data_IF_296200864078
#
_entry.id   IF_296200864078
#
_cell.length_a   1.000
_cell.length_b   1.000
_cell.length_c   1.000
_cell.angle_alpha   90.00
_cell.angle_beta   90.00
_cell.angle_gamma   90.00
#
_symmetry.space_group_name_H-M   'P 1'
#
loop_
_entity.id
_entity.type
_entity.pdbx_description
1 polymer ?
#
# COMPACT_ATOMS: atom_id res chain seq x y z
N UNK A 1 53.57 -31.33 -20.53
CA UNK A 1 53.70 -29.93 -20.33
C UNK A 1 52.37 -29.61 -19.80
N UNK A 2 53.07 -28.87 -19.02
CA UNK A 2 51.86 -28.67 -17.64
C UNK A 2 51.02 -26.96 -17.73
N UNK A 3 50.18 -26.98 -18.22
CA UNK A 3 50.02 -25.08 -18.63
C UNK A 3 48.66 -25.07 -17.24
N UNK A 4 49.59 -24.46 -16.11
CA UNK A 4 49.17 -23.48 -14.97
C UNK A 4 48.46 -21.90 -15.95
N UNK A 5 47.05 -21.74 -15.87
CA UNK A 5 46.60 -20.99 -15.93
C UNK A 5 45.47 -20.41 -15.46
N UNK A 6 45.22 -20.01 -14.06
CA UNK A 6 44.15 -19.89 -13.31
C UNK A 6 43.94 -18.29 -13.37
N UNK A 7 43.82 -17.68 -14.45
CA UNK A 7 43.25 -16.14 -14.37
C UNK A 7 41.48 -16.05 -13.86
N UNK A 8 41.47 -15.76 -11.99
CA UNK A 8 40.15 -15.57 -12.18
C UNK A 8 39.83 -13.85 -12.15
N UNK A 9 39.18 -13.79 -13.13
CA UNK A 9 38.71 -12.43 -13.99
C UNK A 9 37.74 -12.89 -13.04
N UNK A 10 37.32 -12.00 -12.27
CA UNK A 10 36.02 -11.17 -11.14
C UNK A 10 35.74 -10.41 -12.61
N UNK A 11 34.67 -11.05 -13.19
CA UNK A 11 33.40 -10.36 -14.20
C UNK A 11 33.10 -9.73 -13.38
N UNK A 12 33.40 -8.68 -13.00
CA UNK A 12 31.84 -7.58 -12.49
C UNK A 12 30.93 -7.35 -13.47
N UNK A 13 29.95 -8.11 -13.19
CA UNK A 13 28.74 -7.93 -13.54
C UNK A 13 28.21 -6.85 -13.27
N UNK A 14 28.15 -6.08 -14.53
CA UNK A 14 27.37 -4.59 -13.87
C UNK A 14 25.92 -5.56 -13.76
N UNK A 15 25.37 -5.35 -12.60
CA UNK A 15 24.09 -5.75 -12.61
C UNK A 15 23.28 -4.74 -12.64
N UNK A 16 23.16 -4.80 -14.25
CA UNK A 16 22.54 -3.27 -14.73
C UNK A 16 21.09 -3.55 -13.75
N UNK A 17 20.70 -2.55 -12.85
CA UNK A 17 19.37 -2.76 -12.05
C UNK A 17 18.51 -2.04 -13.19
N UNK A 18 17.99 -2.79 -14.10
CA UNK A 18 16.56 -2.59 -14.82
C UNK A 18 16.56 -1.78 -13.88
N UNK A 19 16.48 -0.41 -13.77
CA UNK A 19 14.92 0.66 -13.38
C UNK A 19 14.35 0.37 -14.71
N UNK A 20 13.44 -0.77 -14.35
CA UNK A 20 11.75 -0.43 -14.59
C UNK A 20 11.10 0.53 -13.63
N UNK A 21 10.78 1.46 -15.15
CA UNK A 21 10.42 2.89 -14.98
C UNK A 21 9.08 1.94 -14.94
N UNK A 22 8.91 1.48 -14.02
CA UNK A 22 7.03 0.90 -13.57
C UNK A 22 6.58 2.70 -13.81
N UNK A 23 6.01 2.89 -14.56
CA UNK A 23 5.04 4.15 -14.34
C UNK A 23 4.04 4.29 -13.48
N UNK A 24 4.61 4.32 -11.80
CA UNK A 24 4.13 3.67 -10.59
C UNK A 24 2.62 4.51 -10.86
N UNK A 25 1.68 3.47 -10.92
CA UNK A 25 -0.03 3.86 -10.76
C UNK A 25 -0.36 4.29 -9.80
N UNK A 26 -0.66 5.36 -9.37
CA UNK A 26 -0.82 6.56 -8.91
C UNK A 26 -2.51 6.00 -8.19
N UNK A 27 -2.05 6.00 -6.95
CA UNK A 27 -3.50 5.66 -5.88
C UNK A 27 -4.18 6.61 -4.66
N UNK A 28 -5.05 6.71 -4.84
CA UNK A 28 -5.86 7.49 -3.84
C UNK A 28 -6.11 6.33 -2.12
N UNK A 29 -5.56 7.06 -0.98
CA UNK A 29 -5.88 6.22 -0.14
C UNK A 29 -7.83 6.63 0.20
N UNK A 30 -8.13 5.40 0.49
CA UNK A 30 -9.95 5.46 0.11
C UNK A 30 -9.81 4.71 1.17
N UNK A 31 -11.32 4.73 1.91
CA UNK A 31 -11.97 4.24 3.07
C UNK A 31 -13.41 4.25 3.02
N UNK A 32 -13.83 2.89 3.07
CA UNK A 32 -15.19 2.17 2.66
C UNK A 32 -15.44 2.01 4.14
N UNK A 33 -17.02 2.80 4.63
CA UNK A 33 -17.51 2.65 5.97
C UNK A 33 -18.65 2.15 5.72
N UNK A 34 -18.91 0.91 5.77
CA UNK A 34 -20.20 0.23 6.14
C UNK A 34 -21.28 1.27 6.85
N UNK A 35 -22.35 1.90 6.27
CA UNK A 35 -23.59 2.67 6.64
C UNK A 35 -24.56 1.46 7.69
N UNK A 36 -25.30 2.01 8.61
CA UNK A 36 -26.76 1.73 9.39
C UNK A 36 -27.91 1.30 8.53
N UNK A 37 -27.68 1.68 6.75
CA UNK A 37 -28.41 1.68 5.80
C UNK A 37 -27.57 0.23 5.06
N UNK A 38 -27.12 -0.23 5.17
CA UNK A 38 -26.33 -1.33 4.60
C UNK A 38 -25.56 -0.79 3.49
N UNK A 39 -25.64 0.73 2.90
CA UNK A 39 -24.62 1.13 2.23
C UNK A 39 -23.01 1.24 2.73
N UNK A 40 -21.90 1.19 1.54
CA UNK A 40 -20.85 1.45 2.00
C UNK A 40 -20.84 2.98 1.35
N UNK A 41 -20.05 3.63 2.28
CA UNK A 41 -19.69 5.39 2.29
C UNK A 41 -18.12 5.59 1.93
N UNK A 42 -18.10 5.82 1.16
CA UNK A 42 -16.70 6.11 0.21
C UNK A 42 -16.30 7.30 0.84
N UNK A 43 -14.73 7.41 1.41
CA UNK A 43 -14.06 8.51 1.86
C UNK A 43 -12.79 8.98 1.29
N UNK A 44 -12.11 9.52 1.04
CA UNK A 44 -11.19 9.88 0.44
C UNK A 44 -10.20 10.41 1.34
N UNK A 45 -8.90 10.46 1.20
CA UNK A 45 -8.03 11.29 2.24
C UNK A 45 -7.80 12.71 1.75
N UNK A 46 -8.45 13.42 2.23
CA UNK A 46 -7.99 15.17 1.55
C UNK A 46 -6.27 15.41 1.64
N UNK A 47 -6.08 16.06 0.14
CA UNK A 47 -4.89 16.19 -0.23
C UNK A 47 -4.58 15.07 -0.87
N UNK A 48 -4.98 14.10 -1.03
CA UNK A 48 -4.16 12.67 -2.15
C UNK A 48 -4.81 12.65 -3.32
N UNK A 49 -6.10 13.51 -3.56
CA UNK A 49 -6.90 13.28 -4.93
C UNK A 49 -6.03 13.22 -5.77
N UNK A 50 -5.26 13.66 -5.91
CA UNK A 50 -4.39 13.44 -7.19
C UNK A 50 -3.42 12.22 -7.46
N UNK A 51 -3.56 11.55 -5.99
CA UNK A 51 -3.10 9.70 -6.11
C UNK A 51 -1.33 9.71 -5.98
N UNK A 52 -0.84 9.13 -5.07
CA UNK A 52 0.21 8.88 -5.04
C UNK A 52 0.92 7.41 -5.03
N UNK A 53 2.12 7.57 -4.88
CA UNK A 53 2.78 6.22 -5.07
C UNK A 53 2.26 5.06 -4.07
N UNK A 54 2.18 3.66 -4.78
CA UNK A 54 1.25 2.61 -3.76
C UNK A 54 1.95 2.68 -2.35
N UNK A 55 3.28 2.56 -2.36
CA UNK A 55 3.85 2.87 -0.91
C UNK A 55 3.56 4.04 0.00
N UNK A 56 3.48 5.37 -0.40
CA UNK A 56 3.06 6.22 0.10
C UNK A 56 1.54 5.95 0.33
N UNK A 57 0.55 5.62 -0.26
CA UNK A 57 -0.92 5.16 -0.33
C UNK A 57 -1.02 4.02 1.32
N UNK A 58 -0.40 3.23 1.06
CA UNK A 58 -0.42 2.50 2.15
C UNK A 58 0.40 2.93 3.75
N UNK A 59 1.11 3.76 3.43
CA UNK A 59 1.85 4.39 4.34
C UNK A 59 0.69 5.54 5.41
N UNK A 60 0.41 5.79 4.50
CA UNK A 60 -0.69 7.23 4.19
C UNK A 60 -2.33 6.43 5.08
N UNK A 61 -3.15 5.19 4.70
CA UNK A 61 -3.75 4.48 4.95
C UNK A 61 -3.84 4.06 6.39
N UNK A 62 -2.46 3.08 6.90
CA UNK A 62 -1.79 3.19 8.06
C UNK A 62 -1.96 3.93 8.95
N UNK A 63 -1.02 5.45 8.87
CA UNK A 63 -1.10 6.22 9.49
C UNK A 63 -2.81 6.92 9.87
N UNK A 64 -3.44 6.83 9.00
CA UNK A 64 -5.05 7.56 9.65
C UNK A 64 -5.23 6.33 10.34
N UNK A 65 -5.37 5.09 10.01
CA UNK A 65 -6.35 4.05 10.73
C UNK A 65 -5.89 4.03 12.20
N UNK A 66 -4.51 4.72 12.43
CA UNK A 66 -3.83 5.16 13.62
C UNK A 66 -4.56 6.19 14.36
N UNK A 67 -4.24 7.51 13.41
CA UNK A 67 -4.89 8.28 13.80
C UNK A 67 -6.76 7.98 14.34
N UNK A 68 -7.06 7.78 13.35
CA UNK A 68 -8.67 7.82 13.77
C UNK A 68 -9.15 6.28 14.59
N UNK A 69 -7.78 5.34 14.88
CA UNK A 69 -8.24 4.00 15.71
C UNK A 69 -9.57 3.37 14.52
N UNK A 70 -9.90 3.57 13.24
CA UNK A 70 -11.04 2.64 12.69
C UNK A 70 -11.12 1.42 12.61
N UNK A 71 -9.72 0.87 12.35
CA UNK A 71 -9.86 -0.82 12.63
C UNK A 71 -10.20 -1.06 14.51
N UNK A 72 -9.56 -0.54 14.83
CA UNK A 72 -9.92 -0.56 16.81
C UNK A 72 -11.26 -0.22 16.90
N UNK A 73 -11.71 0.72 16.36
CA UNK A 73 -13.79 1.07 16.52
C UNK A 73 -14.28 0.02 15.91
N UNK A 74 -14.26 -0.39 14.97
CA UNK A 74 -14.96 -0.98 14.21
C UNK A 74 -14.82 -2.71 14.61
N UNK A 75 -13.83 -2.97 15.29
CA UNK A 75 -13.50 -4.39 16.07
C UNK A 75 -14.50 -4.19 17.47
N UNK A 76 -14.24 -3.10 18.17
CA UNK A 76 -14.92 -2.76 19.25
C UNK A 76 -16.16 -2.69 19.38
N UNK A 77 -16.98 -1.96 18.09
CA UNK A 77 -18.61 -2.35 17.71
C UNK A 77 -18.62 -4.21 17.11
N UNK A 78 -17.84 -4.55 16.71
CA UNK A 78 -18.27 -5.95 16.18
C UNK A 78 -18.44 -6.57 17.71
N UNK A 79 -17.62 -6.23 18.71
CA UNK A 79 -17.50 -6.87 20.00
C UNK A 79 -19.24 -7.04 20.53
N UNK A 80 -19.44 -5.81 20.56
CA UNK A 80 -20.91 -5.05 20.83
C UNK A 80 -21.78 -5.89 20.18
N UNK A 81 -21.78 -6.92 19.26
CA UNK A 81 -22.53 -6.93 17.72
C UNK A 81 -23.42 -6.18 17.04
N UNK A 82 -22.45 -5.08 17.04
CA UNK A 82 -22.87 -3.74 15.67
C UNK A 82 -22.68 -4.78 14.62
N UNK A 83 -22.98 -4.19 13.42
CA UNK A 83 -22.76 -4.66 12.04
C UNK A 83 -22.22 -3.98 11.80
N UNK A 84 -21.00 -3.73 11.75
CA UNK A 84 -19.92 -2.14 11.19
C UNK A 84 -18.78 -2.87 10.21
N UNK A 85 -18.37 -2.39 9.14
CA UNK A 85 -17.18 -2.84 8.49
C UNK A 85 -16.54 -1.65 8.28
N UNK A 86 -15.30 -1.88 7.94
CA UNK A 86 -14.62 -0.54 7.89
C UNK A 86 -13.58 -1.41 6.45
N UNK A 87 -12.88 -0.89 5.29
CA UNK A 87 -12.10 -1.12 4.29
C UNK A 87 -11.24 -0.14 4.10
N UNK A 88 -9.90 -0.17 4.35
CA UNK A 88 -8.84 0.81 3.98
C UNK A 88 -8.28 -0.03 2.18
N UNK A 89 -8.56 0.62 1.86
CA UNK A 89 -7.76 0.49 0.18
C UNK A 89 -7.25 1.75 -0.65
N UNK A 90 -6.19 1.04 -1.39
CA UNK A 90 -5.27 2.07 -2.14
C UNK A 90 -6.46 1.68 -3.49
N UNK A 91 -7.01 2.76 -3.90
CA UNK A 91 -7.92 2.63 -5.16
C UNK A 91 -6.80 3.42 -6.41
N UNK A 92 -6.83 2.84 -7.55
CA UNK A 92 -5.89 3.14 -8.99
C UNK A 92 -6.84 4.57 -9.40
N UNK A 93 -6.07 5.63 -9.29
CA UNK A 93 -6.43 6.65 -10.41
C UNK A 93 -6.68 6.53 -11.53
#
# INVERSE_FOLDING_TARGET
>A
MTLRIFVLAIAGIPALVSAAWAKDSLYVPTVHILTTKGTFETMFLAGFENGVSRTECEMRLEAWDREMKLTATVDELKAQGKNVSVRLECEPK
#
